data_IF_615296759401
#
_entry.id   IF_615296759401
#
_cell.length_a   1.000
_cell.length_b   1.000
_cell.length_c   1.000
_cell.angle_alpha   90.00
_cell.angle_beta   90.00
_cell.angle_gamma   90.00
#
_symmetry.space_group_name_H-M   'P 1'
#
loop_
_entity.id
_entity.type
_entity.pdbx_description
1 polymer ?
#
# COMPACT_ATOMS: atom_id res chain seq x y z
N UNK A 1 33.39 -44.31 25.74
CA UNK A 1 33.74 -42.85 24.70
C UNK A 1 32.41 -43.17 24.66
N UNK A 2 31.99 -41.94 25.00
CA UNK A 2 30.89 -41.25 25.19
C UNK A 2 30.83 -40.38 23.61
N UNK A 3 29.07 -40.56 23.07
CA UNK A 3 29.01 -38.89 22.24
C UNK A 3 27.78 -39.16 21.76
N UNK A 4 26.80 -38.27 21.83
CA UNK A 4 25.88 -37.85 21.70
C UNK A 4 24.24 -38.56 20.88
N UNK A 5 23.68 -38.29 21.53
CA UNK A 5 22.22 -38.37 21.09
C UNK A 5 21.93 -37.87 19.90
N UNK A 6 21.77 -38.19 18.79
CA UNK A 6 20.93 -37.46 17.67
C UNK A 6 18.97 -37.73 17.81
N UNK A 7 18.52 -36.42 18.80
CA UNK A 7 17.34 -36.62 18.57
C UNK A 7 16.99 -36.50 16.66
N UNK A 8 16.26 -37.30 16.55
CA UNK A 8 15.89 -37.11 15.18
C UNK A 8 14.38 -35.79 14.96
N UNK A 9 15.40 -34.53 14.49
CA UNK A 9 14.20 -33.35 15.16
C UNK A 9 13.35 -33.50 13.92
N UNK A 10 11.89 -34.16 13.82
CA UNK A 10 10.99 -34.26 12.93
C UNK A 10 10.83 -32.45 12.54
N UNK A 11 11.49 -32.83 11.39
CA UNK A 11 10.54 -31.82 10.69
C UNK A 11 8.97 -31.61 10.47
N UNK A 12 8.63 -31.08 11.78
CA UNK A 12 7.45 -30.43 11.20
C UNK A 12 7.32 -29.37 10.79
N UNK A 13 6.69 -29.80 9.38
CA UNK A 13 6.74 -28.79 8.27
C UNK A 13 5.43 -27.87 8.90
N UNK A 14 5.95 -26.81 9.29
CA UNK A 14 5.01 -25.57 9.75
C UNK A 14 4.05 -25.48 9.01
N UNK A 15 2.78 -25.35 9.44
CA UNK A 15 1.84 -25.44 8.34
C UNK A 15 1.58 -24.51 7.95
N UNK A 16 1.73 -24.35 6.87
CA UNK A 16 1.82 -23.15 5.54
C UNK A 16 0.67 -22.41 6.14
N UNK A 17 1.27 -21.45 6.44
CA UNK A 17 0.05 -19.67 7.03
C UNK A 17 -0.79 -19.97 5.39
N UNK A 18 -1.79 -20.77 4.95
CA UNK A 18 -2.78 -20.17 4.37
C UNK A 18 -3.05 -18.99 4.94
N UNK A 19 -2.65 -17.84 4.18
CA UNK A 19 -3.29 -17.05 4.31
C UNK A 19 -4.36 -16.82 4.18
N UNK A 20 -5.30 -17.32 5.09
CA UNK A 20 -7.08 -17.64 4.86
C UNK A 20 -7.68 -16.40 4.29
N UNK A 21 -8.00 -16.82 2.62
CA UNK A 21 -8.62 -16.06 2.05
C UNK A 21 -9.55 -14.73 2.90
N UNK A 22 -9.48 -13.60 3.27
CA UNK A 22 -9.94 -12.48 4.28
C UNK A 22 -11.10 -12.54 3.42
N UNK A 23 -11.92 -13.14 4.29
CA UNK A 23 -13.38 -13.00 3.46
C UNK A 23 -14.04 -11.54 4.11
N UNK A 24 -13.68 -10.35 3.47
CA UNK A 24 -13.78 -9.51 3.53
C UNK A 24 -15.36 -9.43 3.94
N UNK A 25 -16.19 -8.83 4.73
CA UNK A 25 -17.48 -8.09 4.83
C UNK A 25 -17.51 -7.13 3.64
N UNK A 26 -18.95 -7.05 3.15
CA UNK A 26 -19.64 -6.41 2.09
C UNK A 26 -18.95 -4.77 2.70
N UNK A 27 -19.09 -4.35 4.24
CA UNK A 27 -18.89 -3.84 4.80
C UNK A 27 -17.35 -3.33 3.90
N UNK A 28 -16.30 -4.38 4.77
CA UNK A 28 -15.01 -4.07 5.25
C UNK A 28 -14.59 -3.66 3.52
N UNK A 29 -15.05 -4.47 2.46
CA UNK A 29 -15.02 -4.04 0.73
C UNK A 29 -15.39 -2.89 0.53
N UNK A 30 -16.56 -1.90 0.90
CA UNK A 30 -16.94 -1.22 0.92
C UNK A 30 -15.91 0.07 1.53
N UNK A 31 -15.06 0.29 2.61
CA UNK A 31 -14.64 0.59 3.29
C UNK A 31 -13.01 0.90 2.78
N UNK A 32 -12.41 -0.21 2.39
CA UNK A 32 -11.11 0.07 1.12
C UNK A 32 -11.46 0.54 0.35
N UNK A 33 -12.93 0.27 -0.78
CA UNK A 33 -12.73 0.76 -2.07
C UNK A 33 -13.24 2.55 -1.82
N UNK A 34 -13.68 2.95 -0.72
CA UNK A 34 -13.95 4.62 0.00
C UNK A 34 -12.56 4.83 0.12
N UNK A 35 -11.76 4.09 1.35
CA UNK A 35 -10.20 4.71 1.11
C UNK A 35 -9.10 4.70 -0.25
N UNK A 36 -9.62 3.68 -1.25
CA UNK A 36 -8.98 4.05 -2.37
C UNK A 36 -9.45 5.15 -3.33
N UNK A 37 -10.50 5.66 -3.19
CA UNK A 37 -11.18 6.59 -3.75
C UNK A 37 -10.65 7.84 -2.92
N UNK A 38 -10.87 7.77 -1.58
CA UNK A 38 -9.91 8.98 -0.88
C UNK A 38 -8.61 9.35 -1.45
N UNK A 39 -7.70 8.26 -1.68
CA UNK A 39 -5.93 8.66 -2.03
C UNK A 39 -6.48 8.87 -3.94
N UNK A 40 -7.28 8.03 -4.09
CA UNK A 40 -7.10 8.37 -5.86
C UNK A 40 -7.61 9.58 -5.93
N UNK A 41 -8.57 11.10 -5.33
CA UNK A 41 -8.86 12.04 -5.39
C UNK A 41 -7.81 12.84 -4.76
N UNK A 42 -7.32 12.75 -3.71
CA UNK A 42 -6.14 13.53 -2.91
C UNK A 42 -4.89 13.52 -4.14
N UNK A 43 -4.79 12.44 -5.14
CA UNK A 43 -3.59 13.08 -6.13
C UNK A 43 -4.15 13.17 -7.67
N UNK A 44 -5.45 13.51 -7.53
CA UNK A 44 -6.13 14.13 -8.91
C UNK A 44 -5.97 15.80 -8.07
N UNK A 45 -6.28 15.76 -7.16
CA UNK A 45 -6.22 17.40 -6.38
C UNK A 45 -4.85 17.40 -6.34
N UNK A 46 -3.63 17.08 -5.82
CA UNK A 46 -2.03 17.52 -6.31
C UNK A 46 -2.25 17.68 -7.90
N UNK A 47 -2.09 16.68 -8.77
CA UNK A 47 -2.49 17.24 -9.99
C UNK A 47 -2.72 18.30 -10.85
N UNK A 48 -3.97 19.12 -10.02
CA UNK A 48 -4.99 20.34 -10.42
C UNK A 48 -3.91 21.53 -9.71
N UNK A 49 -3.96 21.31 -8.66
CA UNK A 49 -3.10 22.19 -7.71
C UNK A 49 -1.71 22.47 -8.56
N UNK A 50 -1.00 21.37 -8.96
CA UNK A 50 -0.06 21.88 -9.71
C UNK A 50 0.26 22.36 -10.92
N UNK A 51 -1.03 22.19 -11.30
CA UNK A 51 -0.90 22.52 -13.28
C UNK A 51 -1.77 24.33 -12.94
N UNK A 52 -2.81 24.34 -11.91
CA UNK A 52 -3.31 25.97 -11.65
C UNK A 52 -3.00 26.83 -10.84
N UNK A 53 -1.77 26.02 -9.91
CA UNK A 53 -1.36 26.97 -8.66
C UNK A 53 -0.43 26.01 -7.82
N UNK A 54 0.97 25.93 -8.70
CA UNK A 54 2.36 25.44 -8.36
C UNK A 54 2.22 26.07 -6.75
N UNK A 55 2.13 27.19 -6.47
CA UNK A 55 2.87 27.72 -5.57
C UNK A 55 2.27 27.28 -3.86
N UNK A 56 1.30 26.86 -3.96
CA UNK A 56 0.10 26.38 -2.92
C UNK A 56 1.11 24.72 -2.83
N UNK A 57 1.76 23.84 -3.28
CA UNK A 57 2.75 22.70 -3.18
C UNK A 57 3.41 23.26 -2.46
N UNK A 58 4.50 23.93 -2.65
CA UNK A 58 5.95 24.85 -1.61
C UNK A 58 5.39 24.82 -0.34
N UNK A 59 3.82 26.04 -0.08
CA UNK A 59 3.36 26.58 0.85
C UNK A 59 2.84 25.45 2.07
N UNK A 60 2.04 24.09 1.23
CA UNK A 60 1.96 22.99 2.28
C UNK A 60 3.16 22.12 2.72
N UNK A 61 4.56 22.29 1.70
CA UNK A 61 5.87 21.88 2.31
C UNK A 61 6.10 20.75 1.46
N UNK A 62 5.14 20.91 0.49
CA UNK A 62 5.69 19.73 -0.19
C UNK A 62 6.91 20.34 -1.67
N UNK A 63 7.94 19.09 -2.20
CA UNK A 63 8.66 20.03 -3.52
C UNK A 63 7.94 19.12 -4.74
N UNK A 64 7.56 20.24 -5.51
CA UNK A 64 7.23 19.70 -6.78
C UNK A 64 7.69 18.22 -7.55
N UNK A 65 8.81 17.67 -6.86
CA UNK A 65 9.10 16.63 -7.41
C UNK A 65 8.38 15.08 -5.95
N UNK A 66 8.20 15.29 -5.05
CA UNK A 66 7.36 14.99 -4.37
C UNK A 66 6.24 14.73 -4.98
N UNK A 67 5.49 15.62 -5.05
CA UNK A 67 4.48 15.59 -6.15
C UNK A 67 4.33 15.06 -7.21
N UNK A 68 5.63 15.17 -8.55
CA UNK A 68 5.48 14.53 -9.52
C UNK A 68 5.13 13.05 -8.86
N UNK A 69 6.34 12.78 -8.16
CA UNK A 69 6.19 11.28 -7.51
C UNK A 69 5.43 10.59 -7.23
N UNK A 70 4.10 11.38 -6.49
CA UNK A 70 2.98 10.98 -6.37
C UNK A 70 1.97 10.83 -7.43
N UNK A 71 1.81 11.83 -7.95
CA UNK A 71 0.84 11.37 -9.33
C UNK A 71 1.44 10.30 -10.27
N UNK A 72 2.73 10.10 -10.52
CA UNK A 72 3.32 9.11 -10.95
C UNK A 72 2.17 7.81 -10.73
N UNK A 73 1.88 7.90 -9.33
CA UNK A 73 1.51 6.52 -8.65
C UNK A 73 0.37 6.25 -9.03
N UNK A 74 -0.49 7.56 -9.60
CA UNK A 74 -2.21 7.22 -10.61
C UNK A 74 -1.80 5.97 -11.42
N UNK A 75 -2.93 5.10 -11.17
CA UNK A 75 -3.22 4.38 -12.20
C UNK A 75 -3.22 4.39 -13.50
N UNK A 76 -2.66 3.86 -14.43
CA UNK A 76 -2.54 3.95 -15.96
C UNK A 76 -3.97 4.75 -16.42
N UNK A 77 -5.42 4.35 -15.88
CA UNK A 77 -6.70 4.82 -16.88
C UNK A 77 -6.83 6.07 -15.98
N UNK A 78 -5.97 6.84 -15.35
CA UNK A 78 -6.54 8.04 -14.01
C UNK A 78 -5.20 9.04 -14.66
N UNK A 79 -4.49 8.55 -15.33
CA UNK A 79 -3.16 9.38 -15.95
C UNK A 79 -3.25 10.21 -17.26
#
# INVERSE_FOLDING_TARGET
MNDILMPCASLAARPAEINGRRRYSLSALRGLLAERRKQAYFRFELKRMATDNPHLIDDIGLTRKEVEAEIAKLPFWQR
#
